data_IF_315283355585
#
_entry.id   IF_315283355585
#
_cell.length_a   1.000
_cell.length_b   1.000
_cell.length_c   1.000
_cell.angle_alpha   90.00
_cell.angle_beta   90.00
_cell.angle_gamma   90.00
#
_symmetry.space_group_name_H-M   'P 1'
#
loop_
_entity.id
_entity.type
_entity.pdbx_description
1 polymer ?
#
# COMPACT_ATOMS: atom_id res chain seq x y z
N UNK A 1 6.46 1.18 3.73
CA UNK A 1 7.61 2.34 3.89
C UNK A 1 7.87 3.39 2.66
N UNK A 2 7.06 3.05 1.62
CA UNK A 2 7.21 4.05 0.67
C UNK A 2 6.03 5.05 0.58
N UNK A 3 4.86 4.57 1.04
CA UNK A 3 3.86 5.42 0.79
C UNK A 3 3.21 6.91 2.05
N UNK A 4 4.11 6.93 3.37
CA UNK A 4 3.96 8.37 4.06
C UNK A 4 4.42 9.52 3.35
N UNK A 5 5.72 8.79 2.78
CA UNK A 5 6.64 10.18 1.88
C UNK A 5 5.45 10.45 0.41
N UNK A 6 5.36 9.63 -0.07
CA UNK A 6 4.67 9.81 -1.43
C UNK A 6 3.45 10.73 -1.22
N UNK A 7 2.42 9.77 -0.01
CA UNK A 7 1.40 10.71 0.37
C UNK A 7 1.43 12.14 0.52
N UNK A 8 2.66 12.40 1.48
CA UNK A 8 3.19 13.95 1.90
C UNK A 8 3.54 14.54 0.61
N UNK A 9 3.79 13.88 -0.47
CA UNK A 9 4.43 14.61 -1.55
C UNK A 9 3.23 14.97 -2.67
N UNK A 10 2.78 14.52 -2.49
CA UNK A 10 0.99 14.01 -3.88
C UNK A 10 -0.03 15.23 -2.72
N UNK A 11 -0.01 15.55 -1.49
CA UNK A 11 -0.36 16.56 -0.66
C UNK A 11 0.38 18.10 -0.69
N UNK A 12 1.36 18.13 -0.79
CA UNK A 12 1.98 19.23 -1.07
C UNK A 12 1.64 19.24 -2.61
N UNK A 13 1.88 18.68 -3.79
CA UNK A 13 1.60 18.64 -5.00
C UNK A 13 0.24 19.07 -5.30
N UNK A 14 -0.95 19.14 -4.65
CA UNK A 14 -2.33 19.20 -4.76
C UNK A 14 -2.13 21.08 -4.29
N UNK A 15 -1.70 20.80 -3.15
CA UNK A 15 -1.39 22.76 -2.85
C UNK A 15 -0.69 23.62 -3.34
N UNK A 16 0.27 22.65 -4.20
CA UNK A 16 0.65 23.31 -5.04
C UNK A 16 0.11 24.06 -6.58
N UNK A 17 -0.70 23.35 -7.07
CA UNK A 17 -1.99 22.92 -8.57
C UNK A 17 -2.67 24.19 -7.64
N UNK A 18 -3.43 24.47 -6.45
CA UNK A 18 -3.91 25.06 -5.92
C UNK A 18 -3.64 26.43 -6.00
N UNK A 19 -2.35 26.98 -5.32
CA UNK A 19 -1.75 27.99 -5.72
C UNK A 19 -1.39 28.19 -6.87
N UNK A 20 -1.24 28.05 -8.25
CA UNK A 20 -0.85 28.16 -9.30
C UNK A 20 -2.45 28.61 -9.70
N UNK A 21 -3.21 27.88 -9.56
CA UNK A 21 -4.95 27.78 -9.84
C UNK A 21 -5.23 29.51 -9.77
N UNK A 22 -4.93 30.11 -8.15
CA UNK A 22 -4.90 31.15 -7.68
C UNK A 22 -3.94 32.27 -8.43
N UNK A 23 -3.37 32.13 -8.68
CA UNK A 23 -2.03 32.91 -9.70
C UNK A 23 -2.73 32.97 -10.95
N UNK A 24 -3.09 32.33 -11.29
CA UNK A 24 -4.24 32.27 -12.98
C UNK A 24 -4.92 32.87 -12.82
N UNK A 25 -5.63 32.77 -11.90
CA UNK A 25 -6.93 33.25 -11.46
C UNK A 25 -6.47 34.94 -11.79
N UNK A 26 -5.78 35.71 -10.49
CA UNK A 26 -5.21 36.64 -10.04
C UNK A 26 -4.76 37.28 -11.44
N UNK A 27 -3.89 36.73 -12.46
CA UNK A 27 -3.68 36.85 -13.64
C UNK A 27 -4.64 37.60 -14.70
N UNK A 28 -5.87 36.50 -14.64
CA UNK A 28 -6.98 36.65 -15.43
C UNK A 28 -7.49 38.15 -15.18
N UNK A 29 -7.56 38.46 -13.85
CA UNK A 29 -8.36 39.51 -13.53
C UNK A 29 -7.27 40.77 -12.94
N UNK A 30 -6.26 40.50 -13.15
CA UNK A 30 -5.73 41.66 -13.20
C UNK A 30 -6.16 43.03 -14.11
N UNK A 31 -6.81 42.49 -15.69
CA UNK A 31 -7.70 43.60 -16.11
C UNK A 31 -8.76 44.44 -15.50
N UNK A 32 -8.83 44.09 -14.30
CA UNK A 32 -10.29 44.76 -13.85
C UNK A 32 -9.47 45.56 -12.32
N UNK A 33 -9.82 46.72 -12.17
CA UNK A 33 -9.61 47.90 -11.64
C UNK A 33 -9.99 47.42 -10.04
N UNK A 34 -10.39 46.11 -9.85
CA UNK A 34 -11.19 45.73 -8.44
C UNK A 34 -9.53 45.71 -7.06
N UNK A 35 -9.17 46.74 -5.99
CA UNK A 35 -7.92 46.38 -5.71
C UNK A 35 -8.03 45.77 -4.62
N UNK A 36 -8.94 44.54 -4.45
CA UNK A 36 -9.08 43.30 -3.78
C UNK A 36 -8.56 42.15 -4.21
N UNK A 37 -8.62 42.34 -5.70
CA UNK A 37 -8.04 41.00 -6.97
C UNK A 37 -6.50 41.00 -6.98
N UNK A 38 -6.54 42.61 -7.03
CA UNK A 38 -4.19 42.70 -6.76
C UNK A 38 -3.73 41.98 -5.41
N UNK A 39 -4.59 42.31 -4.49
CA UNK A 39 -3.90 42.31 -3.22
C UNK A 39 -4.22 41.13 -3.09
N UNK A 40 -5.20 39.88 -3.31
CA UNK A 40 -5.07 38.52 -3.63
C UNK A 40 -4.01 38.02 -4.50
N UNK A 41 -3.62 38.77 -5.50
CA UNK A 41 -2.46 38.00 -6.12
C UNK A 41 -1.29 38.25 -5.90
N UNK A 42 -1.14 39.00 -5.58
CA UNK A 42 0.36 39.44 -4.77
C UNK A 42 0.57 39.21 -3.13
N UNK A 43 -0.73 38.48 -2.52
CA UNK A 43 -0.64 37.56 -1.46
C UNK A 43 0.34 36.12 -1.88
N UNK A 44 -0.67 35.75 -2.96
CA UNK A 44 -0.60 34.07 -3.32
C UNK A 44 0.63 34.44 -3.99
N UNK A 45 1.98 35.04 -4.25
CA UNK A 45 3.26 35.70 -4.69
C UNK A 45 3.65 35.02 -3.71
N UNK A 46 3.53 35.67 -2.52
CA UNK A 46 4.60 35.24 -1.17
C UNK A 46 3.96 33.94 -0.14
N UNK A 47 2.52 33.58 -0.59
CA UNK A 47 1.89 32.15 -0.19
C UNK A 47 3.14 31.53 -1.01
N UNK A 48 3.66 31.33 -2.42
CA UNK A 48 4.33 30.40 -2.61
C UNK A 48 5.50 29.66 -1.92
N UNK A 49 6.73 30.63 -1.66
CA UNK A 49 7.77 30.45 -0.99
C UNK A 49 7.92 30.29 0.63
N UNK A 50 6.76 30.78 1.16
CA UNK A 50 6.49 30.71 2.59
C UNK A 50 5.74 29.43 3.18
N UNK A 51 4.89 29.12 2.76
CA UNK A 51 3.55 28.38 2.92
C UNK A 51 4.13 26.86 2.98
N UNK A 52 5.04 25.99 1.86
CA UNK A 52 5.85 24.57 1.77
C UNK A 52 6.12 24.65 3.32
N UNK A 53 6.99 24.97 3.55
CA UNK A 53 7.51 24.41 5.53
C UNK A 53 6.73 24.64 5.67
N UNK A 54 6.09 25.49 6.25
CA UNK A 54 4.54 25.92 7.56
C UNK A 54 3.94 24.74 7.49
N UNK A 55 3.58 24.29 5.96
CA UNK A 55 2.16 23.55 5.81
C UNK A 55 2.63 22.49 5.86
N UNK A 56 4.06 22.12 5.65
CA UNK A 56 4.42 20.82 5.75
C UNK A 56 5.07 20.71 7.27
N UNK A 57 5.79 21.29 8.04
CA UNK A 57 5.70 21.42 9.55
C UNK A 57 4.10 20.95 10.11
N UNK A 58 3.16 21.60 9.69
CA UNK A 58 1.75 21.18 10.60
C UNK A 58 1.20 19.78 10.07
N UNK A 59 1.26 19.81 8.64
CA UNK A 59 0.85 18.31 8.37
C UNK A 59 1.59 16.95 9.01
N UNK A 60 2.95 17.24 9.21
CA UNK A 60 3.60 16.11 9.84
C UNK A 60 3.92 16.46 11.57
N UNK A 61 2.71 17.27 12.24
CA UNK A 61 2.28 17.58 13.75
C UNK A 61 1.17 17.04 13.89
N UNK A 62 0.59 17.10 12.29
CA UNK A 62 -0.96 16.62 12.28
C UNK A 62 -1.07 15.12 12.06
N UNK A 63 0.12 14.40 11.92
CA UNK A 63 0.51 12.85 11.43
C UNK A 63 0.62 12.05 13.06
N UNK A 64 0.90 12.57 14.15
CA UNK A 64 0.71 12.14 15.24
C UNK A 64 -0.77 12.00 15.98
N UNK A 65 -1.34 12.72 16.05
CA UNK A 65 -2.72 12.93 16.13
C UNK A 65 -3.61 12.01 15.74
N UNK A 66 -4.48 11.10 16.21
CA UNK A 66 -5.55 9.87 15.89
C UNK A 66 -7.19 10.65 15.57
N UNK A 67 -6.60 11.44 14.34
CA UNK A 67 -7.65 12.14 13.64
C UNK A 67 -7.99 11.40 12.59
N UNK A 68 -9.05 11.26 11.88
CA UNK A 68 -9.41 10.95 10.40
C UNK A 68 -8.15 11.76 9.46
N UNK A 69 -7.95 11.40 8.21
CA UNK A 69 -6.86 11.62 7.10
C UNK A 69 -7.43 13.19 6.52
N UNK A 70 -8.79 13.07 5.92
CA UNK A 70 -9.39 14.07 5.81
C UNK A 70 -9.91 15.36 6.23
N UNK A 71 -10.23 14.90 7.65
CA UNK A 71 -10.19 15.87 8.90
C UNK A 71 -8.83 16.55 8.95
N UNK A 72 -7.96 15.83 8.99
CA UNK A 72 -6.52 16.80 9.53
C UNK A 72 -5.84 17.58 8.12
N UNK A 73 -6.32 17.12 6.95
CA UNK A 73 -6.23 17.87 5.78
C UNK A 73 -7.04 19.11 5.80
N UNK A 74 -7.98 18.80 6.23
CA UNK A 74 -8.59 20.17 6.46
C UNK A 74 -8.22 21.00 7.45
N UNK A 75 -8.14 20.51 8.87
CA UNK A 75 -7.36 21.52 9.80
C UNK A 75 -6.23 22.33 9.16
N UNK A 76 -4.99 21.26 8.37
CA UNK A 76 -4.15 21.64 7.90
C UNK A 76 -3.70 23.14 7.02
N UNK A 77 -5.26 22.56 6.06
CA UNK A 77 -5.63 23.73 5.09
C UNK A 77 -6.12 25.23 5.86
N UNK A 78 -6.74 25.31 6.79
CA UNK A 78 -7.83 26.13 7.32
C UNK A 78 -6.57 27.00 8.49
N UNK A 79 -5.63 25.99 9.04
CA UNK A 79 -4.29 26.39 10.02
C UNK A 79 -3.50 27.49 9.36
N UNK A 80 -3.40 26.37 7.98
CA UNK A 80 -1.79 27.36 7.06
C UNK A 80 -2.86 28.67 6.49
N UNK A 81 -3.72 28.25 6.26
CA UNK A 81 -3.86 30.01 5.45
C UNK A 81 -4.52 30.39 6.07
N UNK A 82 -4.62 31.01 7.88
CA UNK A 82 -5.08 31.43 9.07
C UNK A 82 -3.51 32.09 9.19
N UNK A 83 -2.35 31.64 9.29
CA UNK A 83 -1.19 31.62 9.45
C UNK A 83 -0.42 32.93 8.48
N UNK A 84 -0.53 31.99 7.10
CA UNK A 84 0.09 33.02 5.69
C UNK A 84 -0.64 34.50 6.17
N UNK A 85 -1.87 34.37 6.12
CA UNK A 85 -2.47 35.44 6.24
C UNK A 85 -2.38 36.37 7.19
N UNK A 86 -1.80 36.06 8.48
CA UNK A 86 -1.18 36.49 9.33
C UNK A 86 0.23 37.13 9.24
N UNK A 87 1.22 35.97 8.66
CA UNK A 87 2.61 36.45 8.24
C UNK A 87 2.54 37.48 7.21
N UNK A 88 1.65 37.07 6.37
CA UNK A 88 2.15 38.61 5.26
C UNK A 88 1.47 39.58 6.04
N UNK A 89 0.44 39.91 6.90
CA UNK A 89 0.09 40.96 7.76
C UNK A 89 1.13 41.65 7.67
N UNK A 90 1.53 40.76 9.18
CA UNK A 90 2.62 41.35 10.02
C UNK A 90 3.87 41.52 9.52
N UNK A 91 4.33 40.80 8.03
CA UNK A 91 5.85 41.08 7.60
C UNK A 91 6.02 41.12 6.53
N UNK A 92 4.80 41.46 5.64
CA UNK A 92 4.94 41.90 4.46
C UNK A 92 4.44 43.36 4.52
N UNK A 93 3.07 43.20 4.68
CA UNK A 93 1.84 44.54 4.00
C UNK A 93 2.43 45.66 5.14
N UNK A 94 2.83 45.33 6.45
CA UNK A 94 3.10 46.24 7.51
C UNK A 94 4.38 46.50 7.84
N UNK A 95 5.36 46.11 6.85
CA UNK A 95 6.20 46.62 7.20
C UNK A 95 7.20 47.07 5.91
N UNK A 96 8.61 47.48 6.18
CA UNK A 96 9.57 47.87 4.46
C UNK A 96 9.62 47.13 3.63
N UNK A 97 9.11 46.27 3.84
CA UNK A 97 8.72 45.07 2.52
C UNK A 97 7.79 45.49 1.69
N UNK A 98 6.57 45.98 2.53
CA UNK A 98 5.44 46.54 1.67
C UNK A 98 5.40 47.45 0.80
N UNK A 99 6.74 48.45 0.93
CA UNK A 99 6.79 49.84 0.11
C UNK A 99 7.41 49.08 -1.52
N UNK A 100 8.41 47.77 -1.07
CA UNK A 100 8.94 47.13 -2.13
C UNK A 100 8.22 46.48 -3.02
N UNK A 101 7.40 46.09 -2.34
CA UNK A 101 6.03 45.06 -3.16
C UNK A 101 5.11 45.44 -3.50
N UNK A 102 4.36 46.31 -2.79
CA UNK A 102 2.84 47.04 -2.96
C UNK A 102 3.43 48.37 -3.28
N UNK A 103 4.27 49.09 -3.21
CA UNK A 103 4.59 49.88 -3.80
C UNK A 103 4.42 51.56 -2.46
N UNK A 104 3.51 50.93 -1.50
CA UNK A 104 3.17 51.90 -0.45
C UNK A 104 2.77 51.12 1.08
N UNK A 105 3.22 51.08 1.98
CA UNK A 105 2.72 50.83 3.34
C UNK A 105 1.90 51.20 3.89
N UNK A 106 0.65 50.44 4.29
CA UNK A 106 -0.24 51.17 4.74
C UNK A 106 -0.35 50.77 6.03
N UNK A 107 -0.97 52.03 7.17
CA UNK A 107 -1.17 51.56 8.61
C UNK A 107 -1.83 50.67 8.84
N UNK A 108 -1.66 49.55 9.83
CA UNK A 108 -2.63 48.34 10.27
C UNK A 108 -4.34 49.14 9.94
N UNK A 109 -4.33 50.32 11.03
CA UNK A 109 -5.77 50.86 11.16
C UNK A 109 -6.01 50.96 9.47
N UNK A 110 -6.11 51.60 8.51
CA UNK A 110 -6.33 52.29 7.34
C UNK A 110 -6.45 50.77 6.23
N UNK A 111 -6.39 49.87 6.63
CA UNK A 111 -6.48 48.95 6.23
C UNK A 111 -7.71 48.41 6.06
N UNK A 112 -8.25 48.32 4.50
CA UNK A 112 -9.93 48.13 4.36
C UNK A 112 -10.11 46.94 3.57
N UNK A 113 -8.70 45.71 4.10
CA UNK A 113 -9.14 44.34 3.92
C UNK A 113 -9.01 44.17 5.27
N UNK A 114 -8.41 44.56 6.21
CA UNK A 114 -8.89 43.97 7.84
C UNK A 114 -9.90 44.21 8.08
N UNK A 115 -10.84 45.42 7.92
CA UNK A 115 -11.77 46.08 8.60
C UNK A 115 -12.67 45.19 7.88
N UNK A 116 -13.03 44.63 6.27
CA UNK A 116 -13.64 43.85 5.46
C UNK A 116 -13.57 42.88 6.51
N UNK A 117 -12.29 42.28 6.88
CA UNK A 117 -11.88 40.85 7.90
C UNK A 117 -12.54 40.59 8.94
N UNK A 118 -12.71 41.88 9.73
CA UNK A 118 -12.94 42.26 11.15
C UNK A 118 -14.74 41.91 11.02
N UNK A 119 -14.87 42.95 10.00
CA UNK A 119 -16.74 43.14 9.84
C UNK A 119 -17.19 41.39 9.26
N UNK A 120 -16.46 40.68 8.94
CA UNK A 120 -16.92 39.43 8.23
C UNK A 120 -16.48 38.14 8.74
N UNK A 121 -15.35 38.19 9.69
CA UNK A 121 -15.11 37.12 10.83
C UNK A 121 -15.86 36.07 11.64
N UNK A 122 -17.39 36.69 11.95
CA UNK A 122 -18.28 36.09 12.20
C UNK A 122 -18.70 34.88 11.77
N UNK A 123 -19.46 35.25 10.63
CA UNK A 123 -20.92 34.40 9.86
C UNK A 123 -19.10 33.63 8.63
N UNK A 124 -18.05 34.05 8.50
CA UNK A 124 -16.72 32.91 7.81
C UNK A 124 -16.40 32.04 9.13
N UNK A 125 -16.52 32.16 10.23
CA UNK A 125 -15.98 31.69 11.51
C UNK A 125 -16.96 30.32 11.94
N UNK A 126 -18.13 30.15 11.28
CA UNK A 126 -19.33 29.72 11.22
C UNK A 126 -19.69 29.25 10.33
N UNK A 127 -19.46 29.45 9.15
CA UNK A 127 -19.18 28.38 7.82
C UNK A 127 -17.72 27.87 8.06
N UNK A 128 -16.98 28.23 8.03
CA UNK A 128 -15.80 27.25 8.56
C UNK A 128 -16.03 25.94 9.69
N UNK A 129 -16.09 26.54 11.02
CA UNK A 129 -16.80 25.00 11.50
C UNK A 129 -17.87 24.17 11.09
N UNK A 130 -18.43 24.75 10.29
CA UNK A 130 -20.06 23.72 9.21
C UNK A 130 -19.47 23.17 8.80
N UNK A 131 -18.19 23.43 8.11
CA UNK A 131 -17.83 22.67 6.74
C UNK A 131 -16.60 21.90 7.33
N UNK A 132 -16.21 21.69 8.64
CA UNK A 132 -15.51 21.27 9.43
C UNK A 132 -16.24 20.04 10.06
N UNK A 133 -17.44 20.30 10.50
CA UNK A 133 -18.20 19.09 10.71
C UNK A 133 -18.22 18.06 9.66
N UNK A 134 -18.55 18.67 8.26
CA UNK A 134 -19.07 17.69 7.49
C UNK A 134 -17.75 16.85 6.87
N UNK A 135 -16.40 17.91 6.47
CA UNK A 135 -15.40 16.84 6.95
C UNK A 135 -15.42 15.55 7.72
N UNK A 136 -15.21 15.77 9.11
CA UNK A 136 -15.14 15.40 9.78
C UNK A 136 -16.34 13.70 9.52
N UNK A 137 -17.64 14.19 9.89
CA UNK A 137 -18.73 13.06 9.40
C UNK A 137 -18.20 11.86 8.13
N UNK A 138 -18.12 12.54 6.78
CA UNK A 138 -17.30 11.95 5.75
C UNK A 138 -16.63 11.57 5.86
N UNK A 139 -15.21 12.07 6.60
CA UNK A 139 -14.19 11.55 6.76
C UNK A 139 -14.19 10.17 7.80
N UNK A 140 -15.13 10.08 8.70
CA UNK A 140 -15.31 8.91 9.41
C UNK A 140 -15.96 7.71 8.64
N UNK A 141 -17.18 8.27 8.22
CA UNK A 141 -17.70 7.25 7.26
C UNK A 141 -16.53 6.63 6.37
N UNK A 142 -15.99 7.25 5.82
CA UNK A 142 -14.96 6.60 4.76
C UNK A 142 -13.68 5.98 5.40
N UNK A 143 -13.62 6.54 6.75
CA UNK A 143 -12.28 5.93 7.17
C UNK A 143 -13.04 4.20 7.98
N UNK A 144 -14.56 4.39 8.33
CA UNK A 144 -14.94 3.35 8.86
C UNK A 144 -15.07 2.38 7.56
N UNK A 145 -15.44 2.43 6.18
CA UNK A 145 -15.54 1.79 4.95
C UNK A 145 -14.26 1.36 4.66
N UNK A 146 -13.31 2.45 4.69
CA UNK A 146 -11.78 1.72 4.51
C UNK A 146 -11.61 0.89 5.68
N UNK A 147 -11.41 1.14 6.98
CA UNK A 147 -10.89 0.18 7.94
C UNK A 147 -11.73 -1.32 7.33
N UNK A 148 -13.06 -1.15 7.41
CA UNK A 148 -13.54 -2.45 6.77
C UNK A 148 -12.82 -2.99 5.82
N UNK A 149 -12.24 -2.31 4.41
CA UNK A 149 -11.65 -2.97 3.11
C UNK A 149 -10.48 -3.26 3.71
N UNK A 150 -10.20 -2.04 4.29
CA UNK A 150 -8.34 -2.61 4.76
C UNK A 150 -8.52 -3.16 6.17
N UNK A 151 -9.11 -3.76 6.77
CA UNK A 151 -8.96 -5.10 7.72
C UNK A 151 -8.18 -5.89 7.08
N UNK A 152 -8.23 -6.86 5.68
CA UNK A 152 -7.92 -7.34 5.27
C UNK A 152 -6.75 -6.76 4.69
N UNK A 153 -6.82 -5.39 3.70
CA UNK A 153 -5.12 -5.30 3.38
C UNK A 153 -3.77 -4.80 4.07
N UNK A 154 -4.73 -4.59 5.89
CA UNK A 154 -4.05 -4.28 6.63
C UNK A 154 -2.71 -5.13 7.30
N UNK A 155 -3.99 -6.21 7.81
CA UNK A 155 -3.74 -7.73 7.96
C UNK A 155 -2.48 -8.36 6.78
N UNK A 156 -2.31 -8.17 5.53
CA UNK A 156 -1.81 -8.10 4.63
C UNK A 156 -0.17 -7.40 5.06
N UNK A 157 -0.19 -6.11 5.15
CA UNK A 157 0.35 -5.24 4.98
C UNK A 157 1.40 -5.27 7.03
N UNK A 158 0.51 -5.54 7.52
CA UNK A 158 0.93 -5.45 8.46
C UNK A 158 1.69 -7.34 9.60
N UNK A 159 1.28 -8.29 9.03
CA UNK A 159 1.83 -9.64 8.92
C UNK A 159 3.39 -9.64 8.51
N UNK A 160 3.60 -9.04 7.69
CA UNK A 160 5.86 -8.85 7.51
C UNK A 160 6.06 -8.11 8.83
N UNK A 161 5.53 -6.76 9.03
CA UNK A 161 5.95 -5.91 9.66
C UNK A 161 6.05 -5.75 11.72
N UNK A 162 5.15 -6.42 12.18
CA UNK A 162 5.06 -6.77 13.34
C UNK A 162 4.24 -7.55 13.79
N UNK A 163 5.27 -8.07 14.90
CA UNK A 163 5.20 -9.55 15.76
C UNK A 163 3.65 -9.01 16.87
N UNK A 164 3.69 -8.52 17.34
CA UNK A 164 2.81 -8.25 18.40
C UNK A 164 1.01 -8.07 18.11
N UNK A 165 1.21 -7.42 16.97
CA UNK A 165 -0.28 -7.78 15.76
C UNK A 165 -0.70 -8.72 15.72
N UNK A 166 0.01 -10.04 15.04
CA UNK A 166 -0.23 -11.27 15.59
C UNK A 166 -0.70 -11.83 16.38
N UNK A 167 0.07 -11.88 17.57
CA UNK A 167 -0.35 -12.17 19.10
C UNK A 167 -1.69 -11.48 19.58
N UNK A 168 -1.69 -10.37 19.40
CA UNK A 168 -2.53 -9.64 19.97
C UNK A 168 -4.03 -9.58 19.29
N UNK A 169 -3.84 -10.17 18.04
CA UNK A 169 -5.08 -10.27 17.20
C UNK A 169 -6.02 -11.44 17.79
N UNK A 170 -7.34 -11.47 18.20
CA UNK A 170 -8.55 -12.17 18.57
C UNK A 170 -9.12 -12.89 17.34
N UNK A 171 -8.87 -12.48 16.26
CA UNK A 171 -9.75 -13.26 15.13
C UNK A 171 -8.20 -13.29 13.92
N UNK A 172 -7.77 -14.29 13.34
CA UNK A 172 -6.68 -14.71 12.34
C UNK A 172 -7.41 -14.98 11.12
N UNK A 173 -8.71 -15.36 11.00
CA UNK A 173 -9.39 -15.85 10.26
C UNK A 173 -10.08 -14.63 9.07
N UNK A 174 -9.16 -13.87 8.81
CA UNK A 174 -9.98 -12.67 7.92
C UNK A 174 -9.34 -12.58 6.80
N UNK A 175 -10.19 -12.57 5.59
CA UNK A 175 -9.94 -12.56 4.56
C UNK A 175 -9.70 -11.92 3.37
N UNK A 176 -9.28 -11.44 2.58
CA UNK A 176 -9.53 -10.57 1.62
C UNK A 176 -10.79 -10.86 0.78
N UNK A 177 -10.59 -9.52 -0.26
CA UNK A 177 -11.91 -9.47 -1.45
C UNK A 177 -11.97 -11.28 -2.21
N UNK A 178 -10.41 -11.55 -2.29
CA UNK A 178 -10.07 -13.05 -3.07
C UNK A 178 -10.20 -14.08 -2.20
N UNK A 179 -10.70 -13.96 -1.06
CA UNK A 179 -10.96 -14.95 -0.04
C UNK A 179 -9.45 -15.38 0.40
N UNK A 180 -8.72 -14.93 0.27
CA UNK A 180 -6.71 -15.00 0.77
C UNK A 180 -6.99 -14.30 2.04
N UNK A 181 -6.47 -15.17 3.24
CA UNK A 181 -6.92 -15.02 4.37
C UNK A 181 -5.09 -14.80 4.88
N UNK A 182 -5.12 -14.77 5.82
CA UNK A 182 -3.39 -14.09 6.74
C UNK A 182 -2.27 -14.55 5.98
N UNK A 183 -2.19 -16.19 6.41
CA UNK A 183 -1.18 -17.08 5.38
C UNK A 183 -1.05 -17.27 4.19
N UNK A 184 -1.59 -16.77 3.50
CA UNK A 184 -1.60 -16.31 1.69
C UNK A 184 -0.88 -15.20 1.78
N UNK A 185 -0.56 -14.53 2.21
CA UNK A 185 0.09 -13.03 1.91
C UNK A 185 0.89 -12.95 2.32
N UNK A 186 1.55 -14.05 3.60
CA UNK A 186 2.32 -14.16 4.57
C UNK A 186 3.50 -15.32 3.16
N UNK A 187 3.03 -16.10 2.63
CA UNK A 187 3.48 -17.08 1.58
C UNK A 187 3.56 -16.57 0.17
N UNK A 188 2.71 -15.44 -0.16
CA UNK A 188 2.88 -14.99 -1.48
C UNK A 188 3.75 -13.30 -1.89
N UNK A 189 3.57 -13.02 -0.74
CA UNK A 189 4.37 -11.18 -1.21
C UNK A 189 5.63 -11.00 -0.72
N UNK A 190 6.38 -12.21 -0.05
CA UNK A 190 8.07 -11.42 0.47
C UNK A 190 8.44 -12.71 0.72
N UNK A 191 9.71 -12.36 0.28
CA UNK A 191 10.59 -13.69 -0.01
C UNK A 191 10.84 -13.78 1.75
N UNK A 192 11.40 -15.06 1.73
CA UNK A 192 11.55 -15.38 3.46
C UNK A 192 12.37 -14.86 3.97
N UNK A 193 13.15 -14.19 3.16
CA UNK A 193 14.83 -13.89 4.07
C UNK A 193 15.05 -12.03 3.91
N UNK A 194 13.50 -11.35 3.51
CA UNK A 194 13.45 -10.00 3.81
C UNK A 194 12.08 -9.70 4.72
N UNK A 195 11.64 -11.05 5.59
CA UNK A 195 11.14 -10.96 6.70
C UNK A 195 11.62 -10.15 7.93
N UNK A 196 10.92 -9.52 8.66
CA UNK A 196 11.56 -9.71 10.10
C UNK A 196 11.87 -10.58 10.78
N UNK A 197 10.80 -11.32 10.70
CA UNK A 197 10.25 -12.31 11.81
C UNK A 197 9.66 -13.64 10.79
N UNK A 198 9.61 -14.56 11.58
CA UNK A 198 8.96 -15.83 11.02
C UNK A 198 7.52 -16.12 10.64
N UNK A 199 6.65 -15.35 9.78
CA UNK A 199 4.73 -14.67 10.33
C UNK A 199 4.33 -16.34 9.64
N UNK A 200 4.72 -17.37 9.35
CA UNK A 200 4.13 -18.37 8.80
C UNK A 200 4.54 -19.17 9.78
N UNK A 201 5.28 -19.27 10.39
CA UNK A 201 5.29 -20.38 11.83
C UNK A 201 4.23 -19.59 12.91
N UNK A 202 3.72 -18.02 13.14
CA UNK A 202 3.21 -17.72 14.32
C UNK A 202 1.76 -17.62 14.19
N UNK A 203 1.79 -17.72 12.46
CA UNK A 203 0.19 -18.06 11.96
C UNK A 203 -0.19 -19.66 12.07
N UNK A 204 0.52 -20.55 12.17
CA UNK A 204 0.86 -21.78 12.58
C UNK A 204 0.24 -21.80 13.97
N UNK A 205 1.30 -21.45 14.76
CA UNK A 205 1.51 -21.80 16.06
C UNK A 205 -0.38 -21.31 16.75
N UNK A 206 -0.66 -19.81 15.90
CA UNK A 206 -2.12 -19.37 16.41
C UNK A 206 -3.75 -20.07 15.81
N UNK A 207 -3.31 -21.42 15.49
CA UNK A 207 -4.55 -21.58 14.79
C UNK A 207 -4.94 -21.84 13.27
N UNK A 208 -4.04 -21.03 12.74
CA UNK A 208 -4.97 -20.70 11.08
C UNK A 208 -5.09 -22.07 10.71
N UNK A 209 -6.20 -22.20 9.70
CA UNK A 209 -6.56 -23.12 9.02
C UNK A 209 -5.33 -23.43 7.79
N UNK A 210 -4.34 -24.02 8.05
CA UNK A 210 -3.57 -24.16 6.64
C UNK A 210 -3.89 -24.57 5.59
N UNK A 211 -5.36 -25.68 5.38
CA UNK A 211 -6.17 -25.82 4.01
C UNK A 211 -6.79 -24.97 3.45
N UNK A 212 -6.76 -23.38 3.92
CA UNK A 212 -8.10 -22.61 3.76
C UNK A 212 -7.90 -22.38 2.44
N UNK A 213 -9.10 -22.28 2.17
CA UNK A 213 -9.37 -22.15 -0.02
C UNK A 213 -9.55 -20.72 -0.22
N UNK A 214 -8.71 -19.70 -1.43
CA UNK A 214 -8.86 -18.87 -1.54
C UNK A 214 -10.49 -19.01 -2.56
N UNK A 215 -10.59 -17.73 -3.22
CA UNK A 215 -11.96 -18.31 -4.20
C UNK A 215 -11.95 -19.11 -5.44
N UNK A 216 -10.60 -19.33 -6.03
CA UNK A 216 -9.98 -20.27 -6.45
C UNK A 216 -9.88 -21.36 -6.62
N UNK A 217 -10.43 -22.04 -5.32
CA UNK A 217 -9.94 -22.67 -4.76
C UNK A 217 -8.38 -23.21 -4.04
N UNK A 218 -7.84 -22.18 -4.52
CA UNK A 218 -6.24 -22.48 -3.75
C UNK A 218 -5.92 -22.30 -2.43
N UNK A 219 -5.03 -23.07 -2.01
CA UNK A 219 -4.15 -23.40 -1.06
C UNK A 219 -3.15 -22.65 -0.61
N UNK A 220 -2.57 -22.15 0.41
CA UNK A 220 -1.51 -21.87 1.14
C UNK A 220 0.06 -22.37 0.41
N UNK A 221 -0.75 -23.74 0.16
CA UNK A 221 0.88 -24.75 -0.27
C UNK A 221 0.93 -24.48 -1.66
N UNK A 222 -0.40 -24.36 -2.50
CA UNK A 222 -0.34 -24.07 -4.00
C UNK A 222 0.42 -22.76 -4.19
N UNK A 223 0.69 -21.68 -3.52
CA UNK A 223 1.20 -20.23 -3.65
C UNK A 223 2.64 -20.80 -3.18
N UNK A 224 2.87 -21.05 -2.25
CA UNK A 224 4.11 -21.48 -1.81
C UNK A 224 4.97 -22.28 -3.31
N UNK A 225 3.97 -23.04 -3.49
CA UNK A 225 4.81 -24.26 -4.93
C UNK A 225 5.00 -22.89 -6.23
N UNK A 226 4.11 -21.94 -6.47
CA UNK A 226 4.21 -20.60 -7.27
C UNK A 226 5.05 -19.83 -7.26
N UNK A 227 5.50 -19.63 -5.79
CA UNK A 227 5.98 -18.87 -5.89
C UNK A 227 7.66 -19.16 -5.37
N UNK A 228 7.86 -20.55 -5.07
CA UNK A 228 9.24 -20.57 -4.97
C UNK A 228 9.56 -20.72 -3.27
N UNK A 229 8.84 -20.67 -2.92
CA UNK A 229 9.18 -20.46 -1.09
C UNK A 229 9.44 -22.13 -0.51
N UNK A 230 10.62 -23.10 -0.17
CA UNK A 230 10.64 -23.70 0.20
C UNK A 230 10.67 -23.44 1.91
N UNK A 231 11.18 -22.88 2.09
CA UNK A 231 11.22 -22.45 3.96
C UNK A 231 9.89 -22.37 4.68
N UNK A 232 9.50 -21.68 3.67
CA UNK A 232 7.84 -22.18 3.80
C UNK A 232 6.79 -23.36 3.17
N UNK A 233 6.89 -23.81 2.18
CA UNK A 233 6.02 -24.95 2.02
C UNK A 233 6.73 -26.16 3.46
N UNK A 234 7.85 -26.41 3.65
CA UNK A 234 8.21 -27.07 4.72
C UNK A 234 7.25 -26.65 5.41
N UNK A 235 7.37 -25.60 6.25
CA UNK A 235 6.58 -25.49 7.60
C UNK A 235 5.01 -25.57 7.25
N UNK A 236 4.15 -25.40 6.11
CA UNK A 236 3.20 -25.92 5.57
C UNK A 236 2.80 -27.37 6.14
N UNK A 237 3.70 -28.05 5.46
CA UNK A 237 3.67 -29.63 4.64
C UNK A 237 3.81 -30.03 6.72
N UNK A 238 4.35 -29.86 7.27
CA UNK A 238 4.83 -30.14 8.52
C UNK A 238 3.92 -29.94 9.31
N UNK A 239 2.71 -28.91 9.10
CA UNK A 239 1.87 -28.54 9.75
C UNK A 239 0.17 -29.05 9.34
N UNK A 240 0.48 -30.22 8.32
CA UNK A 240 -0.76 -31.21 7.67
C UNK A 240 -1.41 -30.33 6.45
N UNK A 241 -0.76 -29.92 5.86
CA UNK A 241 -1.23 -28.99 4.66
C UNK A 241 -1.86 -30.52 3.22
N UNK A 242 -2.35 -30.26 2.51
CA UNK A 242 -2.43 -31.25 2.03
C UNK A 242 -2.20 -30.95 0.44
N UNK A 243 -1.07 -31.30 -0.02
CA UNK A 243 -0.60 -31.56 -1.36
C UNK A 243 -1.38 -32.13 -2.91
N UNK A 244 -2.81 -32.32 -2.16
CA UNK A 244 -3.93 -32.73 -3.27
C UNK A 244 -4.58 -32.25 -3.56
N UNK A 245 -4.53 -30.88 -3.10
CA UNK A 245 -6.33 -29.90 -3.30
C UNK A 245 -5.85 -29.35 -4.80
N UNK A 246 -6.63 -29.73 -5.42
CA UNK A 246 -6.45 -28.65 -6.79
C UNK A 246 -7.81 -27.65 -6.81
N UNK A 247 -7.21 -26.41 -7.63
CA UNK A 247 -7.81 -25.61 -7.96
C UNK A 247 -9.17 -25.56 -8.81
N UNK A 248 -10.12 -24.70 -8.69
CA UNK A 248 -11.36 -24.68 -8.93
C UNK A 248 -10.85 -24.26 -10.30
N UNK A 249 -10.20 -23.88 -11.10
CA UNK A 249 -9.97 -22.81 -12.65
C UNK A 249 -9.16 -23.93 -13.31
N UNK A 250 -8.85 -24.59 -12.92
CA UNK A 250 -7.45 -25.22 -13.97
C UNK A 250 -7.38 -26.91 -13.32
N UNK A 251 -8.23 -27.27 -11.96
CA UNK A 251 -8.07 -28.80 -11.69
C UNK A 251 -6.07 -28.71 -11.27
N UNK A 252 -5.25 -27.57 -11.10
CA UNK A 252 -4.06 -27.75 -10.87
C UNK A 252 -3.88 -28.14 -9.28
N UNK A 253 -3.54 -29.18 -8.97
CA UNK A 253 -2.39 -29.38 -7.65
C UNK A 253 -1.72 -28.58 -7.78
N UNK A 254 -0.71 -28.23 -6.21
CA UNK A 254 1.02 -28.02 -5.88
C UNK A 254 1.43 -28.73 -6.72
N UNK A 255 1.61 -29.99 -7.20
CA UNK A 255 2.24 -30.32 -8.21
C UNK A 255 2.43 -30.04 -9.45
N UNK A 256 1.22 -29.85 -9.91
CA UNK A 256 1.22 -29.25 -11.40
C UNK A 256 1.65 -28.25 -11.52
N UNK A 257 1.20 -27.23 -10.44
CA UNK A 257 2.05 -25.77 -10.43
C UNK A 257 3.45 -25.86 -10.42
N UNK A 258 4.13 -26.85 -9.78
CA UNK A 258 5.47 -26.98 -9.44
C UNK A 258 6.13 -27.91 -10.91
N UNK A 259 5.66 -28.46 -11.57
CA UNK A 259 6.01 -28.89 -12.90
C UNK A 259 5.64 -27.84 -13.56
N UNK A 260 4.90 -26.97 -13.85
CA UNK A 260 4.17 -25.89 -15.03
C UNK A 260 5.56 -24.98 -15.08
N UNK A 261 6.12 -24.67 -13.25
CA UNK A 261 6.79 -23.42 -13.02
C UNK A 261 8.33 -24.26 -13.41
N UNK A 262 8.49 -25.58 -12.88
CA UNK A 262 10.40 -25.94 -13.49
C UNK A 262 10.24 -25.55 -15.11
N UNK A 263 9.24 -25.47 -15.81
CA UNK A 263 9.29 -25.47 -17.13
C UNK A 263 9.51 -24.14 -17.88
N UNK A 264 8.89 -22.81 -16.68
CA UNK A 264 8.92 -21.48 -16.79
C UNK A 264 10.39 -20.89 -17.10
N UNK A 265 11.18 -21.27 -16.64
CA UNK A 265 12.46 -20.24 -16.43
C UNK A 265 13.22 -20.67 -18.09
N UNK A 266 12.22 -21.56 -18.80
CA UNK A 266 12.64 -21.73 -20.46
C UNK A 266 11.87 -20.81 -21.52
N UNK A 267 10.75 -20.24 -20.24
CA UNK A 267 10.01 -19.10 -21.47
C UNK A 267 9.48 -17.74 -21.72
N UNK A 268 10.17 -17.36 -20.35
CA UNK A 268 10.59 -16.12 -20.12
C UNK A 268 12.01 -15.80 -20.23
N UNK A 269 12.26 -15.16 -21.03
CA UNK A 269 13.16 -14.48 -21.96
C UNK A 269 14.02 -13.52 -21.09
N UNK A 270 13.51 -13.07 -19.93
CA UNK A 270 13.95 -12.17 -18.71
C UNK A 270 14.94 -12.34 -17.76
N UNK A 271 15.14 -13.57 -17.71
CA UNK A 271 16.17 -14.10 -16.78
C UNK A 271 17.81 -14.43 -17.09
N UNK A 272 18.02 -13.84 -18.56
CA UNK A 272 19.65 -13.71 -18.54
C UNK A 272 20.28 -12.90 -17.71
N UNK A 273 20.99 -13.65 -16.62
CA UNK A 273 21.53 -13.40 -15.82
C UNK A 273 21.41 -13.76 -14.26
N UNK A 274 20.64 -14.71 -13.73
CA UNK A 274 20.64 -15.21 -12.72
C UNK A 274 21.12 -16.70 -12.82
N UNK A 275 21.94 -17.28 -12.20
CA UNK A 275 22.80 -18.78 -12.36
C UNK A 275 21.39 -19.73 -12.80
N UNK A 276 21.53 -19.81 -14.00
CA UNK A 276 20.42 -20.80 -14.25
C UNK A 276 20.26 -22.05 -13.12
N UNK A 277 21.15 -23.08 -12.73
CA UNK A 277 21.29 -23.85 -11.88
C UNK A 277 20.76 -23.56 -10.76
N UNK A 278 20.75 -22.76 -10.06
CA UNK A 278 20.27 -22.61 -8.62
C UNK A 278 18.82 -22.48 -8.35
N UNK A 279 18.24 -21.52 -9.06
CA UNK A 279 16.85 -21.47 -9.19
C UNK A 279 16.10 -23.35 -9.84
N UNK A 280 16.86 -23.32 -11.03
CA UNK A 280 16.35 -24.98 -11.14
C UNK A 280 16.00 -26.25 -10.30
N UNK A 281 17.39 -25.82 -9.08
CA UNK A 281 17.65 -26.82 -8.48
C UNK A 281 16.56 -26.67 -7.49
N UNK A 282 16.43 -25.38 -7.37
CA UNK A 282 14.85 -25.29 -6.04
C UNK A 282 14.18 -25.44 -6.37
N UNK A 283 13.22 -25.82 -7.83
CA UNK A 283 12.32 -25.88 -8.26
C UNK A 283 12.18 -27.50 -8.36
N UNK A 284 12.91 -28.43 -8.45
CA UNK A 284 13.48 -29.92 -8.30
C UNK A 284 12.99 -29.76 -6.67
N UNK A 285 13.98 -28.97 -5.67
CA UNK A 285 13.50 -29.58 -4.48
C UNK A 285 12.08 -29.36 -4.28
N UNK A 286 11.46 -28.64 -4.59
CA UNK A 286 10.31 -28.09 -4.14
C UNK A 286 9.07 -29.23 -4.56
N UNK A 287 9.60 -30.13 -6.01
CA UNK A 287 9.11 -31.07 -6.46
C UNK A 287 8.95 -32.71 -5.32
N UNK A 288 10.78 -32.56 -5.12
CA UNK A 288 11.04 -33.73 -3.96
C UNK A 288 10.45 -33.34 -2.62
N UNK A 289 10.07 -32.34 -2.16
CA UNK A 289 9.31 -32.23 -0.79
C UNK A 289 7.91 -32.95 -1.30
N UNK A 290 7.19 -31.99 -1.86
CA UNK A 290 5.83 -32.35 -2.11
C UNK A 290 5.74 -33.76 -2.53
N UNK A 291 6.92 -34.38 -3.14
CA UNK A 291 6.57 -35.94 -3.67
C UNK A 291 7.09 -36.61 -2.33
N UNK A 292 7.94 -36.40 -1.20
CA UNK A 292 8.17 -36.57 0.27
C UNK A 292 7.00 -36.96 0.95
N UNK A 293 6.09 -35.84 1.11
CA UNK A 293 4.95 -35.49 1.57
C UNK A 293 3.69 -36.12 1.12
N UNK A 294 3.34 -36.84 0.37
CA UNK A 294 2.46 -37.83 -0.77
C UNK A 294 1.64 -36.99 -1.60
N UNK A 295 2.44 -36.28 -2.46
CA UNK A 295 1.69 -35.57 -3.57
C UNK A 295 1.59 -36.81 -4.87
N UNK A 296 0.18 -36.60 -5.12
CA UNK A 296 -0.27 -37.39 -6.05
C UNK A 296 0.02 -37.26 -7.73
N UNK A 297 0.55 -38.20 -8.04
CA UNK A 297 1.80 -37.62 -9.28
C UNK A 297 -0.06 -37.77 -10.88
N UNK A 298 -1.19 -39.25 -9.80
CA UNK A 298 -1.38 -39.89 -11.52
C UNK A 298 -2.84 -38.50 -10.97
N UNK A 299 -2.90 -37.54 -10.41
CA UNK A 299 -4.21 -36.75 -10.25
C UNK A 299 -4.60 -36.00 -12.16
N UNK A 300 -5.27 -35.19 -12.40
CA UNK A 300 -5.82 -35.09 -13.74
C UNK A 300 -5.80 -33.74 -13.97
N UNK A 301 -5.59 -33.04 -14.12
CA UNK A 301 -5.96 -31.46 -14.68
C UNK A 301 -7.40 -31.64 -15.16
N UNK A 302 -8.34 -30.15 -15.43
CA UNK A 302 -9.64 -30.45 -16.08
C UNK A 302 -9.07 -30.35 -17.72
N UNK A 303 -7.99 -30.54 -18.31
CA UNK A 303 -7.60 -30.93 -19.62
C UNK A 303 -7.28 -32.80 -19.62
N UNK A 304 -7.56 -33.09 -18.15
CA UNK A 304 -7.12 -34.45 -17.97
C UNK A 304 -5.78 -35.12 -18.36
N UNK A 305 -4.67 -33.75 -18.29
CA UNK A 305 -2.96 -34.49 -18.25
C UNK A 305 -2.50 -34.64 -16.68
N UNK A 306 -1.77 -35.38 -16.24
CA UNK A 306 -1.02 -35.83 -14.97
C UNK A 306 -0.08 -34.44 -15.44
N UNK A 307 1.06 -35.33 -13.80
CA UNK A 307 1.76 -34.34 -14.00
C UNK A 307 3.19 -34.51 -14.68
N UNK A 308 3.65 -35.96 -15.01
CA UNK A 308 4.31 -36.58 -16.14
C UNK A 308 3.88 -35.48 -17.52
N UNK A 309 2.61 -35.63 -18.06
CA UNK A 309 2.27 -35.05 -19.20
C UNK A 309 2.17 -33.55 -19.19
N UNK A 310 2.33 -32.89 -18.15
CA UNK A 310 2.91 -31.47 -17.93
C UNK A 310 4.52 -31.13 -17.41
N UNK A 311 5.02 -32.56 -17.17
CA UNK A 311 6.76 -32.22 -17.51
C UNK A 311 7.00 -32.25 -18.79
N UNK A 312 7.22 -33.27 -19.54
CA UNK A 312 6.56 -33.74 -20.96
C UNK A 312 6.82 -32.56 -22.04
N UNK A 313 5.55 -32.00 -21.42
CA UNK A 313 5.23 -30.26 -22.56
C UNK A 313 5.95 -29.69 -21.94
N UNK A 314 6.27 -28.76 -20.88
CA UNK A 314 7.29 -27.67 -20.71
C UNK A 314 8.38 -27.58 -19.65
N UNK A 315 8.99 -29.31 -19.87
CA UNK A 315 10.27 -28.87 -19.02
C UNK A 315 10.85 -30.33 -20.22
N UNK A 316 12.59 -30.23 -20.45
CA UNK A 316 13.34 -31.33 -20.86
C UNK A 316 13.66 -32.57 -19.67
N UNK A 317 12.82 -32.34 -18.58
CA UNK A 317 13.48 -33.46 -17.82
C UNK A 317 12.08 -34.73 -17.59
N UNK A 318 12.60 -35.54 -17.52
CA UNK A 318 11.76 -36.67 -16.91
C UNK A 318 11.70 -36.95 -15.63
N UNK A 319 10.37 -37.87 -15.46
CA UNK A 319 10.51 -38.20 -13.74
C UNK A 319 11.66 -38.69 -13.22
N UNK A 320 12.27 -39.63 -13.53
CA UNK A 320 13.02 -39.98 -12.80
C UNK A 320 14.55 -39.46 -12.48
N UNK A 321 14.69 -37.85 -13.11
CA UNK A 321 15.29 -37.02 -12.99
C UNK A 321 15.04 -36.39 -11.11
N UNK A 322 13.78 -36.02 -11.66
CA UNK A 322 13.23 -35.58 -10.21
C UNK A 322 13.03 -36.21 -9.33
N UNK A 323 12.97 -37.89 -9.03
CA UNK A 323 12.66 -38.69 -7.65
C UNK A 323 14.16 -38.34 -7.20
N UNK A 324 14.22 -38.67 -5.63
CA UNK A 324 15.58 -38.47 -5.28
C UNK A 324 15.87 -40.08 -5.66
N UNK A 325 17.32 -40.66 -5.79
CA UNK A 325 18.38 -41.14 -6.30
C UNK A 325 17.83 -42.12 -5.29
N UNK A 326 17.03 -43.34 -5.74
CA UNK A 326 16.44 -44.34 -4.27
C UNK A 326 18.41 -44.92 -3.98
N UNK A 327 18.91 -44.41 -3.06
CA UNK A 327 19.66 -44.62 -2.10
C UNK A 327 20.29 -46.59 -2.26
N UNK A 328 20.70 -46.82 -3.05
CA UNK A 328 20.70 -48.25 -3.13
C UNK A 328 20.56 -48.86 -2.26
N UNK A 329 19.49 -49.57 -1.86
CA UNK A 329 19.15 -50.71 -1.20
C UNK A 329 20.16 -52.07 -1.15
N UNK A 330 21.23 -51.68 -1.06
CA UNK A 330 22.54 -52.75 -1.14
C UNK A 330 23.57 -52.14 0.01
N UNK A 331 23.31 -53.11 1.20
CA UNK A 331 23.48 -53.76 2.36
C UNK A 331 23.72 -53.73 3.38
#
# INVERSE_FOLDING_TARGET
>A
GTDRYLTNYVRCLLCWAFCFALLALGQRFFRRKNEFIRYFADASYWVYWVHLPITFYFSMILQSVELNSLFKVYIAIVASTVLIMLMYMLFVRNTILGDYFCGWRKPIKEDPFLNYLMEKWKPLAVRTIAFGFVAFAVGQVMHTAILKKNNALLVESFILRDKSFILDADNINITDDYGQNALFTAVQRAPVDLRKYDAVALLIEKGIDVNHRDKFGRTPLYMASRSGTIKDMEKLLKAGADPNVQDSKYGHSPMHVAAIKLGGKYLDGWTKGIDGTEAIENRKEIFRLLLAHGAKLDLKDHYGRNVEALLQRFTPFSLDNLEPKQADATQ
#
